data_IF_586523382981
#
_entry.id   IF_586523382981
#
_cell.length_a   1.000
_cell.length_b   1.000
_cell.length_c   1.000
_cell.angle_alpha   90.00
_cell.angle_beta   90.00
_cell.angle_gamma   90.00
#
_symmetry.space_group_name_H-M   'P 1'
#
loop_
_entity.id
_entity.type
_entity.pdbx_description
1 polymer ?
#
# COMPACT_ATOMS: atom_id res chain seq x y z
N UNK A 1 -13.73 46.59 37.72
CA UNK A 1 -12.51 46.64 36.79
C UNK A 1 -11.55 45.92 37.46
N UNK A 2 -11.33 44.68 36.72
CA UNK A 2 -10.48 43.68 37.27
C UNK A 2 -9.00 44.62 37.34
N UNK A 3 -7.97 44.53 38.47
CA UNK A 3 -6.76 45.26 38.55
C UNK A 3 -5.69 44.73 37.51
N UNK A 4 -5.25 45.03 36.87
CA UNK A 4 -4.01 44.22 35.88
C UNK A 4 -2.76 43.80 36.89
N UNK A 5 -2.06 42.75 36.81
CA UNK A 5 -1.11 41.73 37.27
C UNK A 5 -0.36 42.96 38.24
N UNK A 6 0.06 42.66 38.99
CA UNK A 6 1.25 43.19 39.43
C UNK A 6 2.24 42.61 40.81
N UNK A 7 3.08 43.23 41.34
CA UNK A 7 4.03 42.20 42.19
C UNK A 7 4.41 43.55 42.75
N UNK A 8 4.77 43.21 44.36
CA UNK A 8 5.31 43.87 45.48
C UNK A 8 6.86 42.88 45.93
N UNK A 9 7.95 43.48 46.43
CA UNK A 9 8.76 42.68 47.49
C UNK A 9 8.54 43.25 48.11
N UNK A 10 8.41 42.60 49.66
CA UNK A 10 8.19 42.85 51.09
C UNK A 10 9.35 41.95 52.13
N UNK A 11 10.06 42.37 52.82
CA UNK A 11 10.48 41.53 53.52
C UNK A 11 9.69 41.40 54.92
N UNK A 12 9.70 40.34 55.26
CA UNK A 12 8.92 39.25 56.45
C UNK A 12 9.83 38.62 57.13
N UNK A 13 10.67 39.76 58.27
CA UNK A 13 11.71 38.83 59.15
C UNK A 13 12.72 38.89 58.44
N UNK A 14 13.17 37.42 58.29
CA UNK A 14 14.39 36.86 57.31
C UNK A 14 14.21 36.71 55.43
N UNK A 15 12.68 36.41 55.77
CA UNK A 15 12.28 36.09 54.57
C UNK A 15 11.98 37.37 53.15
N UNK A 16 12.38 37.24 52.19
CA UNK A 16 11.97 37.93 51.31
C UNK A 16 10.54 37.22 50.55
N UNK A 17 9.77 37.93 50.17
CA UNK A 17 8.14 37.55 49.79
C UNK A 17 8.06 38.47 49.25
N UNK A 18 7.85 37.90 47.80
CA UNK A 18 7.22 38.34 46.54
C UNK A 18 5.66 38.38 46.46
N UNK A 19 4.60 39.55 46.83
CA UNK A 19 3.22 39.47 46.60
C UNK A 19 2.58 39.76 45.39
N UNK A 20 2.06 39.15 44.92
CA UNK A 20 1.07 39.40 43.34
C UNK A 20 -0.17 39.47 44.15
N UNK A 21 -0.42 40.85 43.17
CA UNK A 21 -1.67 41.39 42.87
C UNK A 21 -2.53 41.22 41.54
N UNK A 22 -4.09 41.61 41.99
CA UNK A 22 -4.67 41.43 40.62
C UNK A 22 -5.18 40.04 40.11
N UNK A 23 -5.39 40.33 38.49
CA UNK A 23 -5.60 39.32 37.87
C UNK A 23 -4.98 38.66 37.07
N UNK A 24 -3.82 37.75 37.21
CA UNK A 24 -2.84 36.64 36.60
C UNK A 24 -3.45 35.77 35.04
N UNK A 25 -3.84 36.58 34.61
CA UNK A 25 -4.83 36.56 32.95
C UNK A 25 -4.13 36.86 32.01
N UNK A 26 -3.93 36.12 31.16
CA UNK A 26 -3.45 36.54 29.45
C UNK A 26 -3.91 37.93 29.13
N UNK A 27 -5.28 38.13 29.31
CA UNK A 27 -5.70 39.29 28.96
C UNK A 27 -5.24 40.51 29.89
N UNK A 28 -5.07 40.57 30.78
CA UNK A 28 -4.66 41.72 32.01
C UNK A 28 -2.98 41.34 32.56
N UNK A 29 -2.21 40.53 32.28
CA UNK A 29 -0.85 40.14 32.75
C UNK A 29 0.10 41.31 32.30
N UNK A 30 0.09 42.22 30.99
CA UNK A 30 0.71 43.02 30.49
C UNK A 30 1.74 42.65 30.43
N UNK A 31 2.81 43.58 30.87
CA UNK A 31 4.40 43.72 30.67
C UNK A 31 4.94 42.46 32.21
N UNK A 32 4.37 42.39 32.69
CA UNK A 32 4.82 41.21 34.23
C UNK A 32 5.61 40.25 33.86
N UNK A 33 5.65 39.58 32.52
CA UNK A 33 7.19 38.35 32.27
C UNK A 33 8.13 39.40 32.00
N UNK A 34 8.21 40.62 31.73
CA UNK A 34 9.40 41.06 31.42
C UNK A 34 10.20 41.94 32.98
N UNK A 35 9.34 41.93 33.28
CA UNK A 35 9.46 42.70 35.40
C UNK A 35 9.93 41.43 36.05
N UNK A 36 9.31 40.54 35.85
CA UNK A 36 9.85 39.27 36.78
C UNK A 36 10.99 38.96 35.89
N UNK A 37 11.45 38.86 34.74
CA UNK A 37 12.42 38.33 33.81
C UNK A 37 13.57 39.19 34.49
N UNK A 38 13.48 40.23 34.65
CA UNK A 38 14.61 41.81 34.93
C UNK A 38 14.43 41.64 37.14
N UNK A 39 14.14 40.70 37.44
CA UNK A 39 13.83 40.70 39.08
C UNK A 39 15.25 39.95 39.74
N UNK A 40 16.43 40.47 40.06
CA UNK A 40 17.32 40.42 40.66
C UNK A 40 17.40 39.77 41.68
N UNK A 41 16.62 39.89 42.64
CA UNK A 41 16.49 39.77 44.31
C UNK A 41 16.19 38.42 44.69
N UNK A 42 16.72 38.17 45.96
CA UNK A 42 16.02 36.49 46.44
C UNK A 42 15.09 36.24 46.60
N UNK A 43 14.01 35.42 46.50
CA UNK A 43 12.69 35.23 46.77
C UNK A 43 12.66 33.40 47.32
N UNK A 44 12.34 33.87 48.61
CA UNK A 44 11.98 32.65 49.63
C UNK A 44 10.37 32.19 49.30
N UNK A 45 9.36 33.11 49.44
CA UNK A 45 8.10 32.78 49.51
C UNK A 45 7.14 33.66 48.25
N UNK A 46 6.64 33.01 47.44
CA UNK A 46 5.84 33.71 46.71
C UNK A 46 4.43 33.90 46.86
N UNK A 47 3.61 35.18 47.81
CA UNK A 47 2.19 34.94 47.96
C UNK A 47 1.18 35.42 47.11
N UNK A 48 0.85 34.41 46.45
CA UNK A 48 -0.67 34.68 45.66
C UNK A 48 -1.78 35.19 46.55
N UNK A 49 -2.12 35.19 47.77
CA UNK A 49 -3.23 35.44 48.25
C UNK A 49 -4.01 36.99 48.04
N UNK A 50 -3.27 37.89 47.21
CA UNK A 50 -3.80 38.92 46.63
C UNK A 50 -4.42 39.31 45.23
N UNK A 51 -4.20 37.92 44.35
CA UNK A 51 -4.91 37.89 43.22
C UNK A 51 -6.43 37.35 42.77
N UNK A 52 -6.94 38.20 42.16
CA UNK A 52 -8.39 37.74 41.68
C UNK A 52 -8.30 36.50 40.73
N UNK A 53 -7.54 36.55 40.16
CA UNK A 53 -7.77 35.49 39.18
C UNK A 53 -6.78 34.50 38.53
N UNK A 54 -6.35 33.65 38.18
CA UNK A 54 -5.62 32.88 37.62
C UNK A 54 -5.94 32.34 36.27
N UNK A 55 -4.81 32.31 35.38
CA UNK A 55 -5.44 31.40 34.70
C UNK A 55 -4.11 30.33 33.94
N UNK A 56 -4.04 29.45 32.99
CA UNK A 56 -2.86 28.81 32.53
C UNK A 56 -1.38 29.42 32.34
N UNK A 57 -1.53 30.26 31.29
CA UNK A 57 -0.39 31.51 31.41
C UNK A 57 0.31 31.87 32.77
N UNK A 58 -0.78 32.70 33.73
CA UNK A 58 -0.45 32.81 34.78
C UNK A 58 0.40 31.82 35.88
N UNK A 59 -0.10 30.61 35.97
CA UNK A 59 0.22 29.41 36.52
C UNK A 59 1.45 29.20 35.99
N UNK A 60 1.45 28.97 35.01
CA UNK A 60 2.85 29.04 34.22
C UNK A 60 3.86 29.57 34.41
N UNK A 61 4.00 30.96 34.88
CA UNK A 61 4.81 31.88 34.79
C UNK A 61 5.49 32.12 36.34
N UNK A 62 4.11 31.71 37.34
CA UNK A 62 4.43 31.61 38.63
C UNK A 62 5.06 30.61 38.80
N UNK A 63 4.91 29.29 38.23
CA UNK A 63 5.68 27.96 38.87
C UNK A 63 7.02 28.22 37.49
N UNK A 64 7.32 28.99 36.55
CA UNK A 64 8.42 29.47 36.10
C UNK A 64 9.67 29.97 37.09
N UNK A 65 8.74 30.88 37.61
CA UNK A 65 9.42 31.85 38.39
C UNK A 65 10.07 31.51 39.68
N UNK A 66 8.93 31.09 40.45
CA UNK A 66 9.22 29.44 41.41
C UNK A 66 10.01 28.94 41.30
N UNK A 67 10.31 28.53 40.19
CA UNK A 67 11.92 27.92 39.71
C UNK A 67 12.88 27.76 39.75
N UNK A 68 12.79 29.27 39.39
CA UNK A 68 14.24 29.72 39.19
C UNK A 68 14.53 30.31 40.29
N UNK A 69 13.84 30.51 41.44
CA UNK A 69 14.47 30.88 42.63
C UNK A 69 13.98 30.46 43.64
N UNK A 70 14.14 28.80 43.85
CA UNK A 70 13.38 27.87 44.32
C UNK A 70 12.82 28.37 45.69
N UNK A 71 11.59 29.36 45.23
CA UNK A 71 10.72 29.60 46.04
C UNK A 71 9.65 29.02 46.77
N UNK A 72 8.72 29.26 47.72
CA UNK A 72 7.57 28.37 47.83
C UNK A 72 6.75 29.40 46.81
N UNK A 73 5.71 28.77 47.18
CA UNK A 73 3.93 29.18 46.38
C UNK A 73 3.18 29.15 47.41
N UNK A 74 2.16 30.40 48.02
CA UNK A 74 1.42 30.10 49.29
C UNK A 74 0.01 31.19 48.55
N UNK A 75 -0.57 30.57 49.24
CA UNK A 75 -2.18 31.56 49.41
C UNK A 75 -2.93 31.86 48.15
N UNK A 76 -3.05 30.56 47.34
CA UNK A 76 -4.09 30.07 45.98
C UNK A 76 -5.08 29.77 46.52
N UNK A 77 -6.35 29.91 46.22
CA UNK A 77 -7.61 28.93 46.47
C UNK A 77 -7.22 27.52 45.75
N UNK A 78 -8.43 26.42 46.26
CA UNK A 78 -8.30 25.14 46.30
C UNK A 78 -8.16 25.19 44.34
N UNK A 79 -8.61 25.80 43.61
CA UNK A 79 -9.37 26.11 42.17
C UNK A 79 -7.64 26.51 41.39
N UNK A 80 -6.76 27.25 42.10
CA UNK A 80 -6.00 27.61 41.46
C UNK A 80 -4.52 26.77 41.84
N UNK A 81 -4.47 26.17 42.90
CA UNK A 81 -3.49 25.39 43.41
C UNK A 81 -3.71 23.91 42.40
N UNK A 82 -5.13 23.60 41.90
CA UNK A 82 -5.24 22.08 41.14
C UNK A 82 -4.78 22.55 39.82
N UNK A 83 -4.91 23.67 39.35
CA UNK A 83 -4.32 24.37 37.93
C UNK A 83 -2.81 24.30 38.06
N UNK A 84 -2.25 25.03 39.27
CA UNK A 84 -0.70 25.17 39.73
C UNK A 84 -0.37 23.69 39.40
N UNK A 85 -0.72 22.96 40.02
CA UNK A 85 -0.24 21.19 39.80
C UNK A 85 -0.41 20.94 38.42
N UNK A 86 -1.35 21.20 37.86
CA UNK A 86 -1.74 20.54 36.40
C UNK A 86 -0.69 21.13 35.77
N UNK A 87 -0.19 22.59 35.82
CA UNK A 87 1.07 23.11 34.96
C UNK A 87 2.45 22.54 35.17
N UNK A 88 2.15 22.43 36.35
CA UNK A 88 3.75 21.79 37.01
C UNK A 88 4.16 20.34 35.99
N UNK A 89 2.79 19.82 36.29
CA UNK A 89 3.14 18.17 35.88
C UNK A 89 3.08 17.88 34.18
N UNK A 90 2.68 18.81 33.67
CA UNK A 90 2.84 19.59 32.18
C UNK A 90 4.21 20.29 32.10
N UNK A 91 5.24 20.80 32.71
CA UNK A 91 6.21 21.08 32.52
C UNK A 91 7.40 19.68 32.77
N UNK A 92 7.25 19.03 32.15
CA UNK A 92 7.91 18.00 31.30
C UNK A 92 9.11 18.25 30.30
N UNK A 93 10.34 17.99 30.57
CA UNK A 93 11.41 18.07 29.10
C UNK A 93 10.78 17.08 28.62
N UNK A 94 10.08 17.79 27.43
CA UNK A 94 9.99 16.79 25.84
C UNK A 94 11.21 17.04 25.04
N UNK A 95 11.39 16.50 24.76
CA UNK A 95 12.73 16.62 23.68
C UNK A 95 12.35 16.85 22.43
N UNK A 96 12.23 18.40 22.12
CA UNK A 96 12.12 19.32 20.40
C UNK A 96 12.51 18.44 19.51
N UNK A 97 13.70 17.56 19.35
CA UNK A 97 14.36 16.94 18.35
C UNK A 97 14.88 15.54 18.56
N UNK A 98 14.24 14.32 17.62
CA UNK A 98 14.64 13.52 17.87
C UNK A 98 16.40 13.02 17.61
N UNK A 99 16.84 12.95 18.73
CA UNK A 99 17.98 12.39 18.52
C UNK A 99 19.08 11.72 17.13
N UNK A 100 19.84 12.47 16.89
CA UNK A 100 20.57 12.13 15.50
C UNK A 100 21.30 10.42 15.87
N UNK A 101 20.26 10.04 15.07
CA UNK A 101 21.09 8.68 14.86
C UNK A 101 22.37 8.53 14.00
N UNK A 102 23.31 7.43 14.20
CA UNK A 102 24.72 7.68 13.11
C UNK A 102 23.83 6.84 11.25
N UNK A 103 24.49 7.60 10.68
CA UNK A 103 23.91 6.59 9.28
C UNK A 103 23.74 5.66 8.99
N UNK A 104 24.57 4.79 9.91
CA UNK A 104 24.01 3.00 9.50
C UNK A 104 22.77 3.03 10.26
N UNK A 105 22.87 3.74 11.32
CA UNK A 105 21.49 3.23 12.37
C UNK A 105 20.37 3.49 11.65
N UNK A 106 20.32 4.46 11.14
CA UNK A 106 19.14 5.44 9.91
C UNK A 106 19.04 4.26 8.71
N UNK A 107 19.93 3.62 7.84
CA UNK A 107 19.82 2.62 7.17
C UNK A 107 19.43 1.45 7.77
N UNK A 108 19.70 1.09 8.52
CA UNK A 108 19.48 -0.79 9.50
C UNK A 108 17.52 0.45 9.41
N UNK A 109 17.51 1.37 10.19
CA UNK A 109 15.99 1.53 10.67
C UNK A 109 15.26 1.34 9.81
N UNK A 110 15.83 2.43 8.22
CA UNK A 110 14.49 2.31 7.17
C UNK A 110 14.04 0.86 6.69
N UNK A 111 15.47 0.22 6.63
CA UNK A 111 15.28 -0.96 6.13
C UNK A 111 14.20 -2.06 6.71
N UNK A 112 14.73 -1.91 9.02
CA UNK A 112 13.45 -2.16 9.27
C UNK A 112 11.85 -2.13 9.08
N UNK A 113 11.92 -0.67 8.70
CA UNK A 113 10.37 -0.34 8.57
C UNK A 113 9.70 -0.70 7.22
N UNK A 114 10.86 -0.93 6.23
CA UNK A 114 10.95 -1.38 5.09
C UNK A 114 9.95 -2.91 5.43
N UNK A 115 10.70 -4.22 6.19
CA UNK A 115 10.31 -5.05 6.28
C UNK A 115 9.37 -5.47 7.23
N UNK A 116 9.05 -4.57 8.47
CA UNK A 116 7.58 -4.52 8.72
C UNK A 116 6.93 -4.40 8.00
N UNK A 117 6.79 -3.06 7.28
CA UNK A 117 5.72 -2.39 6.59
C UNK A 117 5.40 -3.71 5.36
N UNK A 118 6.26 -4.67 4.95
CA UNK A 118 6.37 -5.54 3.71
C UNK A 118 5.23 -7.01 4.83
N UNK A 119 5.81 -7.61 5.85
CA UNK A 119 5.26 -7.98 6.64
C UNK A 119 4.02 -8.05 7.04
N UNK A 120 3.48 -6.82 7.62
CA UNK A 120 2.08 -6.31 7.80
C UNK A 120 1.17 -6.49 6.46
N UNK A 121 1.54 -5.99 5.43
CA UNK A 121 0.84 -6.04 4.28
C UNK A 121 1.20 -8.03 3.36
N UNK A 122 1.64 -8.78 3.96
CA UNK A 122 1.81 -10.13 3.72
C UNK A 122 0.35 -10.06 4.40
N UNK A 123 0.31 -10.30 5.81
CA UNK A 123 -0.09 -10.96 6.59
C UNK A 123 -1.49 -10.90 6.19
N UNK A 124 -1.71 -9.02 5.90
CA UNK A 124 -3.49 -8.54 5.61
C UNK A 124 -3.34 -9.34 4.06
N UNK A 125 -2.55 -9.89 2.93
CA UNK A 125 -3.27 -10.20 1.77
C UNK A 125 -3.33 -11.45 2.14
N UNK A 126 -2.85 -12.28 3.47
CA UNK A 126 -3.19 -13.22 3.64
C UNK A 126 -4.70 -13.42 3.82
N UNK A 127 -4.48 -12.97 4.92
CA UNK A 127 -6.26 -12.47 5.76
C UNK A 127 -7.24 -12.52 4.42
N UNK A 128 -7.12 -11.11 3.61
CA UNK A 128 -7.84 -11.15 2.41
C UNK A 128 -8.50 -12.45 1.58
N UNK A 129 -7.12 -13.19 1.31
CA UNK A 129 -6.82 -14.33 0.66
C UNK A 129 -8.24 -15.85 1.03
N UNK A 130 -8.28 -15.18 2.61
CA UNK A 130 -8.94 -16.29 3.52
C UNK A 130 -10.48 -15.68 3.32
N UNK A 131 -10.80 -14.28 3.78
CA UNK A 131 -12.06 -13.99 3.48
C UNK A 131 -12.29 -14.17 1.75
N UNK A 132 -11.91 -14.13 0.88
CA UNK A 132 -11.88 -14.28 0.03
C UNK A 132 -12.61 -15.80 -0.48
N UNK A 133 -11.74 -16.86 0.23
CA UNK A 133 -11.81 -18.41 0.08
C UNK A 133 -13.02 -18.43 0.83
N UNK A 134 -13.41 -17.93 1.98
CA UNK A 134 -15.16 -17.71 2.83
C UNK A 134 -15.24 -17.62 2.04
N UNK A 135 -15.68 -16.62 0.78
CA UNK A 135 -16.52 -16.05 0.16
C UNK A 135 -16.99 -16.55 -1.10
N UNK A 136 -16.15 -17.30 -1.75
CA UNK A 136 -16.11 -18.38 -2.87
C UNK A 136 -17.21 -19.85 -2.23
N UNK A 137 -16.38 -20.20 -0.88
CA UNK A 137 -17.25 -21.32 -0.17
C UNK A 137 -18.60 -20.72 0.35
N UNK A 138 -18.72 -20.02 0.61
CA UNK A 138 -20.60 -19.40 0.93
C UNK A 138 -21.11 -19.65 -0.49
N UNK A 139 -20.80 -18.99 -1.49
CA UNK A 139 -21.67 -19.26 -2.46
C UNK A 139 -21.40 -20.22 -3.44
N UNK A 140 -20.92 -21.30 -3.00
CA UNK A 140 -20.91 -22.85 -3.22
C UNK A 140 -22.01 -23.53 -2.70
N UNK A 141 -22.20 -22.80 -1.67
CA UNK A 141 -23.42 -23.22 -0.79
C UNK A 141 -24.42 -22.46 -0.62
N UNK A 142 -24.22 -21.29 -1.17
CA UNK A 142 -25.74 -20.69 -1.43
C UNK A 142 -25.74 -19.84 -3.10
N UNK A 143 -25.92 -20.57 -4.06
CA UNK A 143 -25.44 -20.59 -5.32
C UNK A 143 -26.57 -19.29 -6.10
N UNK A 144 -28.05 -19.37 -5.51
CA UNK A 144 -28.19 -18.37 -5.60
C UNK A 144 -27.92 -16.56 -5.09
N UNK A 145 -26.86 -16.91 -4.57
CA UNK A 145 -26.06 -15.33 -3.96
C UNK A 145 -25.32 -15.04 -4.72
N UNK A 146 -24.72 -16.00 -6.32
CA UNK A 146 -23.98 -15.02 -6.81
C UNK A 146 -24.73 -14.35 -7.92
N UNK A 147 -23.52 -13.27 -8.28
CA UNK A 147 -24.00 -12.43 -9.08
C UNK A 147 -23.58 -12.53 -10.56
N UNK A 148 -24.03 -13.43 -11.29
CA UNK A 148 -23.58 -13.63 -12.48
C UNK A 148 -23.62 -12.39 -13.64
N UNK A 149 -24.43 -12.03 -13.46
CA UNK A 149 -24.52 -10.50 -14.42
C UNK A 149 -23.32 -9.51 -13.95
N UNK A 150 -22.77 -9.26 -12.71
CA UNK A 150 -21.69 -8.32 -12.19
C UNK A 150 -20.79 -9.24 -13.17
N UNK A 151 -20.01 -10.48 -12.96
CA UNK A 151 -19.41 -11.69 -13.68
C UNK A 151 -19.06 -11.19 -14.92
N UNK A 152 -20.19 -11.72 -15.54
CA UNK A 152 -20.33 -11.11 -17.60
C UNK A 152 -19.56 -9.72 -17.35
N UNK A 153 -20.50 -8.72 -16.90
CA UNK A 153 -19.80 -7.47 -17.10
C UNK A 153 -17.99 -7.06 -16.78
N UNK A 154 -17.75 -8.13 -16.03
CA UNK A 154 -16.30 -7.78 -16.22
C UNK A 154 -15.46 -8.63 -16.75
N UNK A 155 -16.13 -9.72 -17.50
CA UNK A 155 -15.70 -10.86 -18.78
C UNK A 155 -15.54 -9.48 -20.13
N UNK A 156 -16.01 -8.51 -19.95
CA UNK A 156 -15.98 -8.06 -21.45
C UNK A 156 -14.79 -7.01 -21.38
N UNK A 157 -14.84 -6.03 -20.12
CA UNK A 157 -13.70 -5.25 -19.38
C UNK A 157 -12.33 -6.48 -19.33
N UNK A 158 -12.36 -7.25 -19.07
CA UNK A 158 -10.82 -7.62 -18.43
C UNK A 158 -10.52 -8.65 -19.59
N UNK A 159 -11.70 -9.48 -20.63
CA UNK A 159 -11.17 -10.60 -21.29
C UNK A 159 -10.96 -9.41 -22.59
N UNK A 160 -12.51 -9.05 -23.34
CA UNK A 160 -12.39 -8.78 -25.07
C UNK A 160 -12.01 -7.20 -24.91
N UNK A 161 -11.64 -5.78 -24.05
CA UNK A 161 -11.24 -5.24 -24.36
C UNK A 161 -9.33 -5.10 -24.17
N UNK A 162 -9.14 -6.26 -23.61
CA UNK A 162 -7.18 -6.19 -23.32
C UNK A 162 -6.93 -7.37 -24.92
N UNK A 163 -8.07 -7.84 -25.44
CA UNK A 163 -7.13 -8.67 -26.68
C UNK A 163 -6.26 -8.31 -27.47
N UNK A 164 -6.33 -6.71 -27.96
CA UNK A 164 -5.75 -5.70 -28.75
C UNK A 164 -4.49 -5.76 -28.17
N UNK A 165 -3.98 -5.41 -26.89
CA UNK A 165 -2.89 -4.71 -26.24
C UNK A 165 -2.21 -6.13 -26.26
N UNK A 166 -2.93 -7.28 -25.49
CA UNK A 166 -2.19 -8.29 -25.26
C UNK A 166 -1.67 -8.92 -26.69
N UNK A 167 -2.40 -8.75 -27.63
CA UNK A 167 -2.40 -9.34 -29.29
C UNK A 167 -1.04 -9.11 -29.59
N UNK A 168 -1.39 -7.44 -29.86
CA UNK A 168 -0.01 -6.66 -29.98
C UNK A 168 1.52 -7.01 -29.57
N UNK A 169 1.40 -6.71 -28.00
CA UNK A 169 2.56 -7.19 -27.58
C UNK A 169 3.00 -8.41 -27.73
N UNK A 170 2.20 -9.33 -27.51
CA UNK A 170 2.77 -11.00 -28.03
C UNK A 170 2.93 -11.14 -28.98
N UNK A 171 2.55 -10.69 -30.51
CA UNK A 171 3.28 -10.50 -31.75
C UNK A 171 4.34 -10.22 -31.60
N UNK A 172 4.73 -8.78 -31.30
CA UNK A 172 6.09 -8.40 -31.62
C UNK A 172 6.90 -9.25 -30.80
N UNK A 173 6.62 -9.66 -29.50
CA UNK A 173 7.97 -10.73 -28.65
C UNK A 173 7.70 -11.91 -29.22
N UNK A 174 6.78 -12.37 -29.93
CA UNK A 174 7.35 -13.57 -30.75
C UNK A 174 8.38 -13.51 -32.20
N UNK A 175 7.90 -12.29 -32.81
CA UNK A 175 9.22 -11.70 -33.63
C UNK A 175 10.60 -11.61 -33.02
N UNK A 176 10.53 -10.99 -31.65
CA UNK A 176 11.68 -10.31 -31.15
C UNK A 176 12.21 -11.90 -30.85
N UNK A 177 11.52 -12.74 -30.07
CA UNK A 177 12.26 -14.56 -29.88
C UNK A 177 12.56 -14.96 -30.99
N UNK A 178 11.74 -15.57 -32.46
CA UNK A 178 11.81 -16.16 -33.21
C UNK A 178 13.44 -15.36 -34.02
N UNK A 179 13.76 -13.61 -34.07
CA UNK A 179 14.90 -13.44 -34.59
C UNK A 179 16.35 -13.66 -33.62
N UNK A 180 16.42 -13.71 -32.20
CA UNK A 180 16.66 -14.17 -31.30
C UNK A 180 17.75 -15.30 -31.17
N UNK A 181 16.47 -16.20 -31.49
CA UNK A 181 16.25 -18.07 -31.57
C UNK A 181 17.25 -18.25 -32.67
N UNK A 182 16.71 -17.34 -34.15
CA UNK A 182 17.17 -17.92 -35.10
C UNK A 182 18.82 -17.51 -34.96
N UNK A 183 19.11 -15.91 -34.40
CA UNK A 183 20.97 -15.57 -34.56
C UNK A 183 21.07 -16.43 -33.89
N UNK A 184 20.95 -16.86 -32.37
CA UNK A 184 21.63 -17.82 -31.62
C UNK A 184 22.25 -18.97 -32.11
N UNK A 185 20.86 -19.93 -32.88
CA UNK A 185 20.95 -21.12 -33.02
C UNK A 185 21.55 -20.96 -34.95
N UNK A 186 22.22 -20.05 -35.77
CA UNK A 186 22.58 -19.82 -36.84
C UNK A 186 24.29 -20.31 -36.64
N UNK A 187 24.86 -19.91 -35.90
CA UNK A 187 26.16 -20.32 -35.24
C UNK A 187 26.69 -21.63 -34.73
N UNK A 188 25.48 -22.48 -34.73
CA UNK A 188 25.69 -24.05 -34.85
C UNK A 188 24.79 -24.75 -35.91
N UNK A 189 24.40 -24.11 -37.27
CA UNK A 189 24.11 -24.43 -37.73
C UNK A 189 22.44 -25.32 -37.99
N UNK A 190 21.93 -24.84 -36.70
CA UNK A 190 20.83 -25.12 -36.30
C UNK A 190 19.40 -24.18 -36.70
N UNK A 191 19.40 -23.32 -37.44
CA UNK A 191 18.35 -22.37 -37.33
C UNK A 191 16.59 -23.30 -37.21
N UNK A 192 16.46 -24.23 -37.92
CA UNK A 192 15.27 -24.66 -37.84
C UNK A 192 14.84 -24.99 -36.70
N UNK A 193 15.85 -25.43 -35.13
CA UNK A 193 15.17 -25.41 -33.92
C UNK A 193 14.82 -24.54 -33.33
N UNK A 194 14.71 -23.14 -33.98
CA UNK A 194 14.06 -21.64 -33.95
C UNK A 194 12.72 -22.31 -33.27
N UNK A 195 12.00 -23.22 -34.35
CA UNK A 195 10.71 -23.16 -34.14
C UNK A 195 10.11 -24.02 -33.33
N UNK A 196 11.33 -24.85 -32.50
CA UNK A 196 11.09 -25.45 -31.18
C UNK A 196 11.24 -24.75 -29.66
N UNK A 197 12.06 -23.68 -29.80
CA UNK A 197 12.13 -22.67 -28.81
C UNK A 197 11.17 -21.99 -29.03
N UNK A 198 10.47 -21.32 -30.27
CA UNK A 198 9.58 -20.26 -30.14
C UNK A 198 8.55 -21.24 -29.73
N UNK A 199 7.87 -22.46 -29.83
CA UNK A 199 6.66 -22.91 -29.94
C UNK A 199 6.60 -23.31 -28.54
N UNK A 200 7.76 -24.25 -27.76
CA UNK A 200 7.88 -24.72 -26.60
C UNK A 200 7.67 -23.60 -25.41
N UNK A 201 8.27 -22.27 -25.61
CA UNK A 201 8.55 -21.31 -24.79
C UNK A 201 7.31 -20.67 -24.76
N UNK A 202 6.37 -20.19 -25.90
CA UNK A 202 5.20 -19.45 -26.02
C UNK A 202 4.17 -20.24 -25.61
N UNK A 203 4.46 -21.08 -25.46
CA UNK A 203 2.85 -22.21 -25.38
C UNK A 203 2.66 -22.62 -23.57
N UNK A 204 4.04 -22.86 -23.26
CA UNK A 204 4.86 -23.23 -21.47
C UNK A 204 4.44 -21.92 -20.78
N UNK A 205 5.55 -20.95 -21.11
CA UNK A 205 5.77 -19.97 -20.13
C UNK A 205 4.97 -18.43 -20.98
N UNK A 206 5.63 -17.72 -21.74
CA UNK A 206 5.51 -16.77 -22.07
C UNK A 206 4.15 -16.08 -22.75
N UNK A 207 3.38 -17.20 -23.25
CA UNK A 207 2.03 -16.42 -23.59
C UNK A 207 1.31 -16.46 -22.14
N UNK A 208 1.00 -16.97 -21.24
CA UNK A 208 0.36 -16.54 -20.06
C UNK A 208 1.23 -15.64 -18.93
N UNK A 209 2.60 -15.51 -18.96
CA UNK A 209 3.46 -14.52 -18.42
C UNK A 209 2.80 -13.01 -18.59
N UNK A 210 3.03 -13.02 -20.13
CA UNK A 210 3.06 -12.02 -20.82
C UNK A 210 1.16 -11.16 -20.73
N UNK A 211 0.12 -12.70 -20.93
CA UNK A 211 -1.09 -12.00 -20.34
C UNK A 211 -0.94 -11.59 -18.92
N UNK A 212 -0.56 -12.40 -18.15
CA UNK A 212 -0.76 -11.86 -16.46
C UNK A 212 -0.05 -10.70 -16.27
N UNK A 213 1.10 -10.24 -17.18
CA UNK A 213 1.87 -9.38 -17.13
C UNK A 213 1.06 -7.87 -17.35
N UNK A 214 0.24 -7.75 -18.46
CA UNK A 214 -0.66 -7.30 -19.49
C UNK A 214 -1.59 -6.86 -18.05
N UNK A 215 -2.81 -8.02 -17.76
CA UNK A 215 -3.63 -8.17 -16.98
C UNK A 215 -2.89 -7.36 -15.49
N UNK A 216 -2.34 -7.40 -15.10
CA UNK A 216 -2.13 -7.29 -13.74
C UNK A 216 -1.52 -5.31 -13.93
N UNK A 217 -1.22 -5.11 -15.30
CA UNK A 217 -1.15 -3.59 -15.41
C UNK A 217 -2.54 -3.07 -16.31
N UNK A 218 -3.54 -3.31 -16.72
CA UNK A 218 -4.40 -2.90 -17.34
C UNK A 218 -5.57 -2.84 -16.31
N UNK A 219 -6.04 -4.54 -15.65
CA UNK A 219 -7.14 -4.52 -15.45
C UNK A 219 -7.21 -4.96 -13.74
N UNK A 220 -5.71 -5.23 -13.06
CA UNK A 220 -5.56 -4.84 -11.96
C UNK A 220 -5.33 -3.59 -11.32
N UNK A 221 -4.90 -2.22 -11.98
CA UNK A 221 -4.75 -1.10 -11.51
C UNK A 221 -6.20 -0.94 -11.73
N UNK A 222 -7.38 -1.14 -12.63
CA UNK A 222 -8.46 -0.58 -12.56
C UNK A 222 -9.85 -1.20 -11.34
N UNK A 223 -9.55 -2.39 -10.90
CA UNK A 223 -9.68 -2.88 -9.95
C UNK A 223 -9.69 -2.10 -8.77
N UNK A 224 -7.84 -1.66 -8.33
CA UNK A 224 -7.44 -0.89 -7.55
C UNK A 224 -7.87 0.41 -7.36
N UNK A 225 -7.76 0.56 -8.69
CA UNK A 225 -9.00 2.26 -8.46
C UNK A 225 -10.10 2.65 -8.31
N UNK A 226 -11.05 1.53 -9.08
CA UNK A 226 -12.32 1.54 -8.91
C UNK A 226 -12.92 1.15 -7.76
N UNK A 227 -12.03 0.72 -6.60
CA UNK A 227 -12.74 -0.15 -5.31
C UNK A 227 -12.20 1.03 -4.08
N UNK A 228 -10.86 1.80 -4.64
CA UNK A 228 -10.05 2.67 -4.22
C UNK A 228 -11.59 4.12 -4.12
N UNK A 229 -12.00 4.42 -5.02
CA UNK A 229 -12.44 5.52 -5.31
C UNK A 229 -13.93 5.24 -4.60
N UNK A 230 -14.45 3.76 -4.76
CA UNK A 230 -15.94 3.51 -4.09
C UNK A 230 -15.29 3.62 -2.28
N UNK A 231 -14.54 3.38 -1.83
CA UNK A 231 -14.21 3.11 -0.63
C UNK A 231 -13.63 4.85 -0.09
N UNK A 232 -13.33 5.56 -0.66
CA UNK A 232 -12.82 7.17 -0.77
C UNK A 232 -14.51 7.80 -0.77
N UNK A 233 -15.38 7.35 -1.55
CA UNK A 233 -17.15 7.96 -1.48
C UNK A 233 -17.80 7.14 -0.47
N UNK A 234 -17.25 6.84 0.43
CA UNK A 234 -17.67 5.77 1.30
C UNK A 234 -18.84 4.46 0.86
N UNK A 235 -19.30 4.55 -0.64
CA UNK A 235 -19.49 3.14 -0.99
C UNK A 235 -19.63 1.97 -0.37
N UNK A 236 -18.80 1.37 0.01
CA UNK A 236 -18.50 0.14 0.33
C UNK A 236 -18.83 0.33 2.23
N UNK A 237 -18.87 1.40 2.20
CA UNK A 237 -19.44 1.10 4.20
C UNK A 237 -20.31 1.15 3.97
N UNK A 238 -21.30 2.35 3.36
CA UNK A 238 -22.83 1.95 3.27
C UNK A 238 -23.34 0.85 2.43
N UNK A 239 -22.52 -0.20 1.93
CA UNK A 239 -22.85 -1.63 1.40
C UNK A 239 -22.80 -2.26 2.93
N UNK A 240 -21.80 -1.85 4.17
CA UNK A 240 -21.59 -2.76 5.22
C UNK A 240 -23.16 -2.60 5.90
N UNK A 241 -23.45 -1.31 6.35
CA UNK A 241 -24.67 -0.61 6.57
C UNK A 241 -25.98 -1.31 6.69
N UNK A 242 -26.33 -1.60 4.64
CA UNK A 242 -27.32 -2.55 4.68
C UNK A 242 -27.20 -3.84 4.35
N UNK A 243 -26.12 -4.32 5.33
CA UNK A 243 -26.02 -5.63 5.22
C UNK A 243 -25.44 -6.41 3.90
N UNK A 244 -25.32 -5.70 3.08
CA UNK A 244 -24.28 -6.52 1.69
C UNK A 244 -23.18 -6.14 1.73
N UNK A 245 -22.65 -7.69 1.93
CA UNK A 245 -21.10 -7.78 1.78
C UNK A 245 -20.53 -7.44 0.65
N UNK A 246 -19.57 -6.48 0.94
CA UNK A 246 -18.48 -6.32 -0.08
C UNK A 246 -17.66 -7.08 -0.64
N UNK A 247 -17.21 -7.87 -0.22
CA UNK A 247 -17.00 -9.12 -0.77
C UNK A 247 -17.01 -10.08 -1.94
N UNK A 248 -18.16 -10.57 -1.29
CA UNK A 248 -19.24 -11.41 -2.66
C UNK A 248 -19.91 -10.34 -3.40
N UNK A 249 -19.76 -9.29 -3.63
CA UNK A 249 -21.09 -8.44 -4.47
C UNK A 249 -19.75 -7.83 -5.49
N UNK A 250 -18.39 -7.40 -4.65
CA UNK A 250 -17.45 -6.40 -5.23
C UNK A 250 -16.18 -7.22 -5.77
N UNK A 251 -15.65 -7.96 -4.73
CA UNK A 251 -14.30 -9.00 -5.08
C UNK A 251 -14.68 -10.16 -5.93
N UNK A 252 -15.21 -10.84 -5.15
CA UNK A 252 -15.44 -11.81 -5.65
C UNK A 252 -15.62 -11.95 -7.21
N UNK A 253 -17.12 -11.17 -7.93
CA UNK A 253 -16.87 -10.94 -9.48
C UNK A 253 -16.11 -10.80 -10.40
N UNK A 254 -15.21 -9.68 -9.97
CA UNK A 254 -13.55 -9.39 -10.42
C UNK A 254 -12.93 -10.51 -10.31
N UNK A 255 -12.75 -11.04 -9.07
CA UNK A 255 -11.67 -12.09 -9.17
C UNK A 255 -12.14 -13.14 -9.95
N UNK A 256 -13.15 -13.55 -9.92
CA UNK A 256 -14.05 -14.79 -10.91
C UNK A 256 -13.67 -14.83 -12.26
N UNK A 257 -14.05 -13.41 -12.59
CA UNK A 257 -13.67 -12.74 -13.94
C UNK A 257 -12.16 -13.02 -14.71
N UNK A 258 -11.48 -12.58 -13.85
CA UNK A 258 -9.86 -12.36 -13.92
C UNK A 258 -9.53 -14.21 -14.32
N UNK A 259 -9.63 -14.64 -13.11
CA UNK A 259 -9.19 -16.67 -13.08
C UNK A 259 -9.65 -17.21 -14.36
N UNK A 260 -10.67 -17.19 -15.22
CA UNK A 260 -11.81 -17.49 -16.12
C UNK A 260 -11.54 -16.94 -17.40
N UNK A 261 -11.25 -15.66 -17.48
CA UNK A 261 -10.36 -15.00 -18.72
C UNK A 261 -8.99 -14.67 -18.70
N UNK A 262 -8.01 -15.57 -18.37
CA UNK A 262 -6.75 -15.57 -18.01
C UNK A 262 -6.26 -16.85 -18.81
N UNK A 263 -7.13 -18.39 -18.35
CA UNK A 263 -6.31 -19.39 -19.59
C UNK A 263 -6.97 -19.29 -21.03
N UNK A 264 -8.41 -18.28 -21.58
CA UNK A 264 -8.46 -17.66 -22.80
C UNK A 264 -7.71 -16.79 -23.39
N UNK A 265 -7.48 -16.05 -22.68
CA UNK A 265 -6.42 -14.88 -23.38
C UNK A 265 -5.26 -15.29 -22.94
N UNK A 266 -4.51 -16.08 -21.98
CA UNK A 266 -3.08 -16.78 -22.27
C UNK A 266 -2.68 -17.88 -23.43
N UNK A 267 -4.30 -18.60 -23.32
CA UNK A 267 -4.04 -19.21 -24.91
C UNK A 267 -3.88 -18.47 -26.22
N UNK A 268 -5.06 -17.40 -26.47
CA UNK A 268 -4.54 -16.68 -27.41
C UNK A 268 -3.49 -15.59 -27.65
N UNK A 269 -2.79 -15.18 -26.61
CA UNK A 269 -1.31 -14.51 -26.34
C UNK A 269 -0.27 -15.72 -27.38
N UNK A 270 -0.62 -16.32 -27.03
CA UNK A 270 0.58 -17.82 -27.15
C UNK A 270 0.67 -17.99 -28.77
N UNK A 271 -0.99 -17.88 -29.18
CA UNK A 271 -1.31 -18.06 -30.46
C UNK A 271 -0.61 -17.26 -31.43
N UNK A 272 -0.95 -15.95 -30.61
CA UNK A 272 -0.45 -14.92 -31.83
C UNK A 272 0.83 -14.29 -31.57
N UNK A 273 1.71 -15.06 -30.44
CA UNK A 273 3.12 -15.23 -30.47
C UNK A 273 3.43 -16.09 -31.43
N UNK A 274 2.96 -16.96 -31.57
CA UNK A 274 3.44 -17.97 -32.29
C UNK A 274 3.52 -17.45 -33.52
N UNK A 275 2.23 -16.73 -34.40
CA UNK A 275 1.82 -15.95 -35.41
C UNK A 275 3.17 -15.24 -36.16
N UNK A 276 3.33 -14.22 -34.93
CA UNK A 276 4.33 -12.98 -35.15
C UNK A 276 6.02 -13.78 -35.32
N UNK A 277 5.96 -15.33 -34.80
CA UNK A 277 7.61 -15.80 -34.58
C UNK A 277 7.52 -16.30 -36.19
N UNK A 278 6.20 -17.20 -36.24
CA UNK A 278 6.38 -17.58 -37.36
C UNK A 278 6.22 -16.86 -38.94
N UNK A 279 5.99 -15.59 -38.95
CA UNK A 279 6.30 -14.85 -39.77
C UNK A 279 7.87 -13.96 -39.63
N UNK A 280 8.23 -13.77 -38.99
CA UNK A 280 9.43 -13.60 -39.00
C UNK A 280 10.09 -15.27 -39.95
N UNK A 281 10.47 -16.15 -38.97
CA UNK A 281 10.82 -17.25 -39.57
C UNK A 281 10.43 -17.42 -41.13
N UNK A 282 9.57 -16.95 -41.82
CA UNK A 282 9.07 -16.95 -43.30
C UNK A 282 9.80 -16.20 -43.94
N UNK A 283 10.00 -14.85 -43.79
CA UNK A 283 10.90 -13.63 -43.93
C UNK A 283 11.72 -13.99 -44.05
N UNK A 284 12.75 -13.99 -42.56
CA UNK A 284 13.78 -13.91 -42.25
C UNK A 284 14.60 -15.51 -42.35
N UNK A 285 14.22 -16.73 -42.75
CA UNK A 285 14.78 -17.72 -42.70
C UNK A 285 14.65 -18.70 -44.05
N UNK A 286 13.52 -18.29 -44.75
CA UNK A 286 12.75 -18.75 -45.98
C UNK A 286 12.22 -19.85 -45.59
N UNK A 287 11.80 -20.49 -44.34
CA UNK A 287 10.81 -21.64 -44.02
C UNK A 287 9.27 -21.14 -44.71
N UNK A 288 8.62 -22.30 -45.56
CA UNK A 288 7.20 -21.96 -45.94
C UNK A 288 6.34 -21.85 -44.53
N UNK A 289 5.79 -21.41 -44.35
CA UNK A 289 4.35 -21.30 -43.65
C UNK A 289 3.78 -22.73 -42.91
N UNK A 290 3.63 -23.51 -44.36
CA UNK A 290 3.07 -24.96 -44.03
C UNK A 290 4.10 -25.69 -43.05
N UNK A 291 5.62 -25.93 -43.73
CA UNK A 291 6.59 -26.19 -42.81
C UNK A 291 6.52 -25.99 -41.88
N UNK A 292 6.10 -24.86 -41.26
CA UNK A 292 6.58 -24.23 -39.80
C UNK A 292 5.47 -24.71 -39.02
N UNK A 293 4.16 -24.91 -39.43
CA UNK A 293 2.78 -25.46 -38.75
C UNK A 293 3.17 -27.11 -38.80
N UNK A 294 3.70 -27.75 -40.11
CA UNK A 294 4.00 -29.11 -39.55
C UNK A 294 5.09 -28.78 -38.43
N UNK A 295 6.33 -28.64 -38.44
CA UNK A 295 7.58 -28.35 -37.80
C UNK A 295 7.17 -28.32 -35.72
N UNK A 296 6.09 -27.21 -36.12
CA UNK A 296 5.62 -26.79 -35.14
C UNK A 296 4.62 -28.23 -33.78
N UNK A 297 3.62 -28.97 -34.76
CA UNK A 297 2.94 -29.65 -34.27
C UNK A 297 3.40 -31.38 -33.66
N UNK A 298 4.61 -31.14 -34.79
CA UNK A 298 6.02 -32.27 -34.24
C UNK A 298 6.82 -31.98 -33.29
N UNK A 299 6.97 -30.79 -32.71
CA UNK A 299 8.03 -30.79 -31.51
C UNK A 299 7.45 -30.34 -30.59
N UNK A 300 6.42 -29.39 -30.28
CA UNK A 300 5.59 -29.21 -29.16
C UNK A 300 4.48 -30.23 -28.72
N UNK A 301 4.65 -30.59 -27.97
CA UNK A 301 3.99 -31.58 -26.91
C UNK A 301 2.66 -30.95 -26.37
N UNK A 302 1.25 -31.49 -26.14
CA UNK A 302 0.49 -31.15 -25.78
C UNK A 302 0.25 -30.25 -24.04
N UNK A 303 1.36 -31.39 -23.58
CA UNK A 303 1.63 -31.02 -22.01
C UNK A 303 2.09 -29.69 -21.38
N UNK A 304 3.25 -28.47 -22.90
CA UNK A 304 3.26 -27.40 -22.45
C UNK A 304 2.11 -26.69 -22.58
N UNK A 305 0.83 -26.76 -23.25
CA UNK A 305 0.02 -26.14 -23.88
C UNK A 305 -0.76 -26.46 -22.49
N UNK A 306 -0.91 -27.61 -21.63
CA UNK A 306 -1.63 -27.75 -20.15
C UNK A 306 -0.68 -27.47 -19.05
N UNK A 307 0.11 -27.46 -18.91
CA UNK A 307 1.22 -26.39 -18.21
C UNK A 307 0.79 -24.78 -18.01
N UNK A 308 0.75 -24.64 -19.14
CA UNK A 308 0.52 -23.39 -19.37
C UNK A 308 -0.87 -22.80 -18.56
N UNK A 309 -1.89 -23.95 -19.26
CA UNK A 309 -2.94 -23.01 -18.94
C UNK A 309 -3.32 -23.54 -17.49
N UNK A 310 -3.00 -24.38 -16.76
CA UNK A 310 -2.73 -24.79 -15.88
C UNK A 310 -2.75 -23.07 -14.41
N UNK A 311 -1.22 -23.21 -14.90
CA UNK A 311 -1.25 -21.86 -14.08
C UNK A 311 -1.89 -20.65 -14.50
N UNK A 312 -2.27 -20.23 -15.55
CA UNK A 312 -3.25 -18.96 -16.34
C UNK A 312 -4.40 -18.78 -15.06
N UNK A 313 -5.46 -19.74 -14.50
CA UNK A 313 -6.06 -19.31 -13.41
C UNK A 313 -5.38 -18.64 -11.91
N UNK A 314 -4.63 -19.55 -11.73
CA UNK A 314 -3.65 -19.28 -10.57
C UNK A 314 -2.92 -17.61 -10.66
N UNK A 315 -2.53 -17.43 -11.79
CA UNK A 315 -1.84 -16.19 -11.88
C UNK A 315 -3.29 -15.19 -12.10
N UNK A 316 -4.27 -15.38 -12.49
CA UNK A 316 -5.76 -14.42 -12.75
C UNK A 316 -6.32 -14.41 -11.30
N UNK A 317 -6.21 -15.29 -10.39
CA UNK A 317 -6.46 -15.28 -8.59
C UNK A 317 -5.86 -14.00 -8.32
N UNK A 318 -4.01 -14.09 -8.33
CA UNK A 318 -2.86 -13.17 -7.61
C UNK A 318 -3.58 -12.10 -8.06
N UNK A 319 -3.77 -11.58 -9.37
CA UNK A 319 -4.01 -10.54 -9.49
C UNK A 319 -5.26 -9.24 -9.39
N UNK A 320 -6.49 -10.54 -9.55
CA UNK A 320 -7.93 -10.06 -9.02
C UNK A 320 -7.37 -10.09 -7.43
N UNK A 321 -7.43 -10.97 -6.88
CA UNK A 321 -6.97 -10.44 -5.07
C UNK A 321 -6.21 -9.18 -5.13
N UNK A 322 -5.20 -9.26 -5.82
CA UNK A 322 -4.00 -7.99 -5.40
C UNK A 322 -4.62 -6.99 -5.86
N UNK A 323 -5.25 -6.53 -6.81
CA UNK A 323 -6.09 -5.25 -7.17
C UNK A 323 -6.86 -4.78 -6.29
N UNK A 324 -8.01 -5.89 -6.03
CA UNK A 324 -9.21 -5.50 -5.11
C UNK A 324 -8.06 -5.29 -3.80
N UNK A 325 -7.58 -5.98 -3.29
CA UNK A 325 -7.04 -5.86 -1.93
C UNK A 325 -6.41 -4.65 -1.84
N UNK A 326 -5.72 -3.86 -2.60
CA UNK A 326 -5.13 -2.35 -2.80
C UNK A 326 -5.96 -1.79 -2.89
N UNK A 327 -7.20 -1.91 -3.40
CA UNK A 327 -8.15 -1.21 -3.63
C UNK A 327 -9.18 -0.71 -2.32
N UNK A 328 -9.38 -2.10 -1.56
CA UNK A 328 -9.95 -1.71 -0.10
C UNK A 328 -9.05 -1.22 0.72
N UNK A 329 -7.89 -0.72 0.58
CA UNK A 329 -6.85 -0.67 1.57
C UNK A 329 -6.37 0.74 1.51
N UNK A 330 -7.26 1.66 0.23
CA UNK A 330 -7.82 3.19 0.45
C UNK A 330 -8.68 3.66 1.60
N UNK A 331 -7.98 5.13 2.60
CA UNK A 331 -8.43 5.44 3.81
C UNK A 331 -8.24 6.87 3.79
N UNK A 332 -7.37 7.28 2.69
CA UNK A 332 -6.82 8.83 2.65
C UNK A 332 -7.21 9.68 1.30
N UNK A 333 -6.85 10.19 0.73
CA UNK A 333 -7.49 11.29 -0.33
C UNK A 333 -7.23 10.57 -2.05
N UNK A 334 -7.33 11.42 -3.15
CA UNK A 334 -7.33 10.98 -4.31
C UNK A 334 -6.04 10.58 -4.52
N UNK A 335 -5.07 11.44 -3.59
CA UNK A 335 -3.86 10.75 -4.40
C UNK A 335 -3.21 9.21 -3.51
N UNK A 336 -3.75 9.01 -2.71
CA UNK A 336 -3.64 7.30 -2.30
C UNK A 336 -4.12 6.24 -2.75
N UNK A 337 -5.15 6.73 -3.90
CA UNK A 337 -6.36 5.85 -4.69
C UNK A 337 -4.74 5.71 -5.69
N UNK A 338 -4.02 6.56 -6.55
CA UNK A 338 -3.07 6.00 -7.17
C UNK A 338 -1.89 5.37 -7.06
N UNK A 339 -1.78 5.69 -5.80
CA UNK A 339 -0.59 5.27 -4.54
C UNK A 339 -0.74 3.52 -4.76
N UNK A 340 -2.06 3.50 -4.36
CA UNK A 340 -2.66 2.05 -3.80
C UNK A 340 -2.77 1.57 -4.95
N UNK A 341 -2.49 1.69 -6.35
CA UNK A 341 -3.48 1.43 -7.45
C UNK A 341 -2.01 1.06 -8.12
N UNK A 342 -0.72 1.80 -8.07
CA UNK A 342 0.52 1.18 -8.97
C UNK A 342 1.03 0.07 -7.63
N UNK A 343 0.91 -0.08 -6.55
CA UNK A 343 1.34 -0.84 -5.61
C UNK A 343 0.49 -2.42 -6.31
N UNK A 344 -0.94 -2.73 -6.24
CA UNK A 344 -1.65 -3.14 -6.62
C UNK A 344 -0.70 -4.37 -7.97
N UNK A 345 -0.26 -3.55 -9.11
CA UNK A 345 0.41 -3.65 -10.19
C UNK A 345 1.62 -4.29 -10.02
N UNK A 346 2.40 -3.75 -9.03
CA UNK A 346 3.67 -4.14 -8.56
C UNK A 346 3.65 -5.47 -7.77
N UNK A 347 2.30 -5.44 -6.91
CA UNK A 347 2.59 -6.59 -6.27
C UNK A 347 1.98 -8.11 -7.21
N UNK A 348 1.41 -7.78 -8.11
CA UNK A 348 0.26 -8.66 -8.66
C UNK A 348 1.76 -9.31 -9.64
N UNK A 349 2.20 -8.32 -10.51
CA UNK A 349 3.45 -9.15 -11.25
C UNK A 349 4.63 -9.82 -10.54
N UNK A 350 5.18 -8.88 -9.58
CA UNK A 350 6.21 -9.79 -8.61
C UNK A 350 5.45 -11.13 -7.93
N UNK A 351 4.51 -11.52 -7.47
CA UNK A 351 4.03 -12.74 -7.19
C UNK A 351 3.88 -13.65 -8.03
N UNK A 352 3.26 -13.30 -9.56
CA UNK A 352 3.06 -13.99 -10.68
C UNK A 352 4.42 -14.52 -10.94
N UNK A 353 5.52 -13.51 -11.02
CA UNK A 353 6.88 -13.90 -11.49
C UNK A 353 7.83 -15.11 -10.57
N UNK A 354 7.20 -15.18 -9.21
CA UNK A 354 7.66 -15.77 -7.97
C UNK A 354 7.29 -17.22 -8.45
N UNK A 355 5.96 -17.00 -8.23
CA UNK A 355 4.84 -18.81 -8.80
C UNK A 355 5.43 -19.18 -10.09
N UNK A 356 5.56 -18.66 -10.66
CA UNK A 356 5.97 -19.13 -12.27
C UNK A 356 7.40 -19.59 -11.84
N UNK A 357 8.18 -19.30 -11.81
CA UNK A 357 9.64 -19.65 -11.02
C UNK A 357 9.36 -21.01 -10.52
N UNK A 358 8.48 -20.73 -8.96
CA UNK A 358 8.08 -22.14 -8.34
C UNK A 358 7.51 -23.07 -9.31
N UNK A 359 6.74 -22.74 -10.13
CA UNK A 359 6.03 -23.73 -11.39
C UNK A 359 6.90 -24.63 -11.99
N UNK A 360 7.58 -23.86 -12.52
CA UNK A 360 8.59 -24.41 -13.57
C UNK A 360 9.47 -25.26 -13.06
N UNK A 361 9.75 -24.87 -11.48
CA UNK A 361 10.92 -25.71 -11.03
C UNK A 361 9.81 -27.23 -10.85
N UNK A 362 8.32 -26.92 -10.31
CA UNK A 362 7.59 -28.47 -9.53
C UNK A 362 7.01 -29.00 -11.22
N UNK A 363 6.75 -28.32 -12.07
CA UNK A 363 6.56 -28.89 -13.39
C UNK A 363 7.56 -29.87 -13.92
N UNK A 364 8.95 -29.41 -13.76
CA UNK A 364 10.12 -30.34 -14.25
C UNK A 364 10.50 -31.50 -13.11
N UNK A 365 10.18 -31.13 -11.54
CA UNK A 365 10.42 -32.40 -10.84
C UNK A 365 9.01 -33.48 -11.00
N UNK A 366 7.68 -32.95 -11.61
CA UNK A 366 6.75 -33.84 -12.19
C UNK A 366 6.93 -35.12 -13.41
N UNK A 367 7.79 -34.41 -13.82
CA UNK A 367 8.20 -34.79 -15.90
C UNK A 367 7.67 -34.42 -16.42
N UNK A 368 7.11 -33.42 -16.52
CA UNK A 368 6.33 -32.85 -17.56
C UNK A 368 7.17 -31.72 -18.25
N UNK A 369 8.44 -32.23 -18.75
CA UNK A 369 9.54 -31.81 -19.86
C UNK A 369 8.72 -31.11 -20.78
#
# INVERSE_FOLDING_TARGET
MTESAAFTSERSGERDVVRFTGSLSLAQIGDLPNRLHDYEGKVDTIDLSGIERIDTVGAWLIHRFAAQHDAKIDGLDQDGTHLLDQVAAADQPVAIRPNPVGGIARVIGEVGDAVVLTANTLYGLLGFFGATMIAVWHIIIHPKRFRFNATIQRFEVVGVKALGIIGLMSFLIGIVIAQQGAVQLRQFGAEVYTINLLGRLTLRELGVLMTAIMVAGRSGSAFAAQLGTMKLTEEIDAMRTIGVSPMEALVLPRVMAVVIMMPLLGFYSALVGIVGGGLLCWISLGIPPVTFVQRLREVVPLTDLYVGLVKAPVFGAIIGMAGCYQGMLVEGDAEQVGQRTTSAVVQGIFLVIVLDAFFAVFFTYVGWI
#
